data_IF_115852599144
#
_entry.id   IF_115852599144
#
_cell.length_a   1.000
_cell.length_b   1.000
_cell.length_c   1.000
_cell.angle_alpha   90.00
_cell.angle_beta   90.00
_cell.angle_gamma   90.00
#
_symmetry.space_group_name_H-M   'P 1'
#
loop_
_entity.id
_entity.type
_entity.pdbx_description
1 polymer ?
#
# COMPACT_ATOMS: atom_id res chain seq x y z
N UNK A 1 -28.19 -34.09 -8.00
CA UNK A 1 -28.22 -33.60 -6.45
C UNK A 1 -27.29 -32.68 -6.59
N UNK A 2 -25.73 -33.25 -6.21
CA UNK A 2 -24.78 -32.39 -6.41
C UNK A 2 -24.44 -31.08 -7.69
N UNK A 3 -24.91 -31.01 -8.39
CA UNK A 3 -24.61 -30.10 -9.16
C UNK A 3 -25.95 -28.79 -8.93
N UNK A 4 -26.87 -29.38 -8.74
CA UNK A 4 -27.85 -28.48 -8.26
C UNK A 4 -27.70 -27.47 -7.12
N UNK A 5 -26.83 -28.50 -5.93
CA UNK A 5 -26.75 -27.77 -4.33
C UNK A 5 -25.61 -26.68 -4.68
N UNK A 6 -24.28 -27.02 -5.43
CA UNK A 6 -23.36 -25.82 -6.18
C UNK A 6 -23.93 -25.23 -6.83
N UNK A 7 -24.59 -24.88 -8.16
CA UNK A 7 -25.43 -23.52 -8.38
C UNK A 7 -26.04 -22.95 -7.39
N UNK A 8 -27.25 -23.65 -6.73
CA UNK A 8 -27.57 -22.94 -5.17
C UNK A 8 -26.58 -22.45 -4.42
N UNK A 9 -25.32 -23.13 -3.96
CA UNK A 9 -24.24 -21.97 -3.30
C UNK A 9 -23.52 -21.07 -4.23
N UNK A 10 -23.64 -21.21 -5.68
CA UNK A 10 -22.91 -19.82 -6.47
C UNK A 10 -23.83 -18.73 -6.30
N UNK A 11 -24.91 -19.10 -6.37
CA UNK A 11 -26.23 -18.25 -5.84
C UNK A 11 -26.45 -17.43 -4.80
N UNK A 12 -26.22 -18.03 -3.57
CA UNK A 12 -26.32 -17.96 -2.49
C UNK A 12 -24.73 -16.51 -2.30
N UNK A 13 -24.34 -17.18 -2.64
CA UNK A 13 -22.08 -16.43 -2.62
C UNK A 13 -22.41 -15.14 -3.53
N UNK A 14 -23.34 -15.07 -4.55
CA UNK A 14 -23.77 -13.77 -5.50
C UNK A 14 -24.45 -12.85 -4.50
N UNK A 15 -25.31 -13.48 -3.59
CA UNK A 15 -26.02 -12.53 -3.31
C UNK A 15 -25.77 -11.92 -1.51
N UNK A 16 -24.54 -12.42 -1.23
CA UNK A 16 -23.56 -12.27 -0.29
C UNK A 16 -22.56 -10.87 -0.98
N UNK A 17 -21.96 -10.85 -2.06
CA UNK A 17 -21.44 -9.26 -2.87
C UNK A 17 -22.14 -8.45 -2.77
N UNK A 18 -22.59 -7.77 -2.00
CA UNK A 18 -22.86 -6.07 -1.87
C UNK A 18 -21.90 -5.78 -2.22
N UNK A 19 -22.23 -4.90 -3.45
CA UNK A 19 -20.86 -3.81 -3.98
C UNK A 19 -21.17 -2.78 -2.70
N UNK A 20 -20.10 -3.00 -1.73
CA UNK A 20 -20.32 -2.30 -0.80
C UNK A 20 -19.71 -0.17 -1.55
N UNK A 21 -20.67 0.01 -1.14
CA UNK A 21 -20.17 2.30 -1.94
C UNK A 21 -18.74 1.60 -1.00
N UNK A 22 -17.86 2.02 -1.74
CA UNK A 22 -16.38 2.10 -1.28
C UNK A 22 -16.11 3.51 -0.48
N UNK A 23 -16.82 3.35 1.19
CA UNK A 23 -16.74 3.98 1.85
C UNK A 23 -14.51 4.59 1.81
N UNK A 24 -14.25 5.60 2.12
CA UNK A 24 -12.96 5.76 2.14
C UNK A 24 -12.35 5.35 3.31
N UNK A 25 -11.95 4.36 3.77
CA UNK A 25 -11.79 3.69 5.22
C UNK A 25 -10.38 4.45 5.69
N UNK A 26 -9.67 4.63 4.65
CA UNK A 26 -7.87 5.58 5.54
C UNK A 26 -8.23 6.87 4.91
N UNK A 27 -7.71 7.35 6.16
CA UNK A 27 -7.27 9.16 5.98
C UNK A 27 -6.45 9.41 5.14
N UNK A 28 -5.60 8.51 4.87
CA UNK A 28 -4.22 8.74 3.66
C UNK A 28 -4.31 8.11 2.64
N UNK A 29 -5.31 8.90 1.60
CA UNK A 29 -5.93 8.06 0.19
C UNK A 29 -4.75 7.52 -0.30
N UNK A 30 -3.49 8.14 -0.71
CA UNK A 30 -1.96 7.67 -1.49
C UNK A 30 -1.27 6.62 -0.87
N UNK A 31 -1.62 6.01 0.26
CA UNK A 31 -1.28 4.81 0.78
C UNK A 31 -1.65 3.59 -0.09
N UNK A 32 -2.92 4.00 -0.55
CA UNK A 32 -4.04 2.73 -1.67
C UNK A 32 -2.94 2.93 -3.03
N UNK A 33 -2.54 3.57 -3.21
CA UNK A 33 -1.97 3.85 -4.91
C UNK A 33 -0.85 3.13 -5.25
N UNK A 34 -1.13 2.21 -6.49
CA UNK A 34 0.13 1.41 -6.53
C UNK A 34 1.46 2.19 -6.96
N UNK A 35 2.63 1.71 -5.87
CA UNK A 35 3.89 2.78 -5.86
C UNK A 35 4.74 2.13 -7.15
N UNK A 36 4.30 1.14 -7.80
CA UNK A 36 5.20 -0.01 -8.91
C UNK A 36 4.14 -0.42 -9.71
N UNK A 37 4.83 -0.65 -11.10
CA UNK A 37 4.53 -0.62 -12.66
C UNK A 37 3.73 -1.70 -13.10
N UNK A 38 4.43 -2.79 -11.74
CA UNK A 38 3.28 -4.36 -11.74
C UNK A 38 2.57 -4.10 -11.15
N UNK A 39 2.50 -3.88 -10.14
CA UNK A 39 1.05 -3.85 -9.16
C UNK A 39 0.12 -2.92 -10.11
N UNK A 40 0.38 -1.89 -10.63
CA UNK A 40 -0.71 -1.19 -11.06
C UNK A 40 -0.85 -1.79 -12.86
N UNK A 41 0.06 -2.41 -13.27
CA UNK A 41 -0.42 -3.40 -14.67
C UNK A 41 -1.14 -4.17 -14.13
N UNK A 42 -1.56 -4.92 -12.98
CA UNK A 42 -2.18 -5.76 -12.49
C UNK A 42 -3.75 -5.35 -11.50
N UNK A 43 -3.87 -4.05 -11.79
CA UNK A 43 -4.98 -3.63 -11.57
C UNK A 43 -4.95 -2.85 -9.94
N UNK A 44 -3.88 -2.85 -9.26
CA UNK A 44 -3.59 -2.64 -8.25
C UNK A 44 -3.42 -3.98 -7.10
N UNK A 45 -2.93 -5.14 -7.48
CA UNK A 45 -3.02 -6.62 -6.91
C UNK A 45 -1.31 -6.85 -6.73
N UNK A 46 -1.38 -7.08 -5.63
CA UNK A 46 -0.09 -7.65 -4.90
C UNK A 46 0.36 -8.26 -3.73
N UNK A 47 -1.01 -8.69 -3.07
CA UNK A 47 -1.08 -9.46 -1.50
C UNK A 47 -0.32 -10.62 -2.03
N UNK A 48 -1.25 -11.59 -3.00
CA UNK A 48 -0.66 -13.28 -3.40
C UNK A 48 0.18 -13.36 -3.94
N UNK A 49 1.00 -12.25 -4.72
CA UNK A 49 2.05 -12.34 -6.00
C UNK A 49 2.75 -12.99 -5.35
N UNK A 50 3.67 -13.66 -6.65
CA UNK A 50 5.42 -13.43 -5.34
C UNK A 50 5.99 -12.94 -5.40
N UNK A 51 6.60 -12.95 -4.57
CA UNK A 51 7.80 -12.06 -3.65
C UNK A 51 8.22 -11.06 -4.93
N UNK A 52 8.58 -9.84 -4.57
CA UNK A 52 9.65 -8.89 -5.00
C UNK A 52 9.90 -7.62 -4.49
N UNK A 53 10.70 -7.17 -4.89
CA UNK A 53 11.75 -5.72 -4.14
C UNK A 53 9.85 -5.04 -3.50
N UNK A 54 9.38 -4.93 -4.41
CA UNK A 54 8.02 -3.98 -3.57
C UNK A 54 6.81 -4.11 -2.62
N UNK A 55 7.35 -5.54 -2.62
CA UNK A 55 6.50 -6.63 -1.24
C UNK A 55 5.62 -5.59 -0.19
N UNK A 56 6.78 -4.87 0.28
CA UNK A 56 6.06 -4.21 1.26
C UNK A 56 5.24 -3.23 1.23
N UNK A 57 4.80 -3.04 0.56
CA UNK A 57 3.23 -2.02 -0.05
C UNK A 57 2.11 -3.14 0.35
N UNK A 58 2.16 -4.24 -0.70
CA UNK A 58 0.79 -5.01 -0.59
C UNK A 58 1.08 -6.28 0.54
N UNK A 59 1.88 -6.99 0.78
CA UNK A 59 2.37 -7.94 1.69
C UNK A 59 3.91 -8.34 2.11
N UNK A 60 4.49 -7.58 3.32
CA UNK A 60 5.63 -7.82 3.66
C UNK A 60 5.92 -9.12 3.88
N UNK A 61 4.74 -10.03 4.37
CA UNK A 61 5.09 -11.78 4.88
C UNK A 61 5.78 -12.16 3.58
N UNK A 62 5.79 -11.98 2.06
CA UNK A 62 6.41 -12.25 1.21
C UNK A 62 8.01 -12.50 1.21
N UNK A 63 8.73 -11.45 1.63
CA UNK A 63 9.74 -11.29 2.08
C UNK A 63 10.46 -12.81 2.48
N UNK A 64 10.08 -13.67 3.42
CA UNK A 64 10.23 -14.84 4.30
C UNK A 64 10.67 -15.67 2.91
N UNK A 65 9.98 -15.94 1.67
CA UNK A 65 10.01 -17.03 0.38
C UNK A 65 10.87 -16.03 -0.47
N UNK A 66 11.63 -14.69 -0.32
CA UNK A 66 12.22 -14.55 -1.41
C UNK A 66 13.54 -15.45 -1.69
N UNK A 67 13.71 -15.42 -2.71
CA UNK A 67 14.91 -16.17 -3.15
C UNK A 67 15.93 -15.12 -3.37
N UNK A 68 16.14 -14.09 -3.18
CA UNK A 68 17.43 -13.45 -3.29
C UNK A 68 17.46 -13.04 -1.99
N UNK A 69 18.69 -13.18 -1.52
CA UNK A 69 19.06 -12.49 0.31
C UNK A 69 18.73 -10.84 0.67
N UNK A 70 18.76 -9.95 -0.46
CA UNK A 70 18.48 -8.67 -0.40
C UNK A 70 18.13 -8.32 -2.22
N UNK A 71 17.14 -7.17 -1.23
CA UNK A 71 16.72 -5.98 -2.63
C UNK A 71 16.61 -4.93 -2.67
N UNK A 72 16.73 -4.22 -3.38
CA UNK A 72 16.51 -2.60 -3.42
C UNK A 72 15.75 -2.44 -4.67
N UNK A 73 14.91 -1.19 -4.62
CA UNK A 73 13.94 -0.71 -5.64
C UNK A 73 13.54 0.56 -5.38
N UNK A 74 13.57 1.29 -6.63
CA UNK A 74 12.89 2.74 -6.65
C UNK A 74 12.13 2.76 -7.73
N UNK A 75 11.02 3.76 -7.24
CA UNK A 75 9.79 3.76 -8.53
C UNK A 75 9.58 5.55 -8.31
N UNK A 76 9.21 5.74 -9.35
CA UNK A 76 8.84 7.31 -9.48
C UNK A 76 7.39 7.42 -10.58
N UNK A 77 6.36 7.59 -10.52
CA UNK A 77 5.20 7.67 -11.10
C UNK A 77 4.89 9.17 -10.86
N UNK A 78 4.86 9.90 -12.09
CA UNK A 78 4.30 11.39 -12.37
C UNK A 78 2.86 11.21 -12.98
N UNK A 79 2.31 12.18 -12.25
CA UNK A 79 0.31 11.50 -12.34
C UNK A 79 -0.24 12.82 -13.05
N UNK A 80 -1.07 12.76 -13.80
CA UNK A 80 -1.81 13.72 -14.43
C UNK A 80 -0.88 14.66 -15.37
N UNK A 81 -0.11 13.66 -15.75
CA UNK A 81 1.21 14.79 -16.40
C UNK A 81 0.77 15.48 -17.82
N UNK A 82 -0.42 14.99 -18.61
CA UNK A 82 -1.48 16.18 -19.47
C UNK A 82 -1.72 17.18 -18.93
N UNK A 83 -2.24 17.09 -17.46
CA UNK A 83 -2.68 18.01 -16.94
C UNK A 83 -1.79 19.22 -16.23
N UNK A 84 -1.11 18.62 -15.28
CA UNK A 84 0.03 19.14 -14.13
C UNK A 84 0.96 18.41 -14.62
N UNK A 85 2.42 18.99 -14.90
CA UNK A 85 3.47 18.32 -14.58
C UNK A 85 4.62 18.20 -13.59
N UNK A 86 3.70 18.35 -11.96
CA UNK A 86 4.36 18.30 -10.77
C UNK A 86 4.08 17.67 -9.92
N UNK A 87 2.51 16.58 -10.31
CA UNK A 87 1.67 15.93 -9.01
C UNK A 87 2.96 14.72 -9.01
N UNK A 88 3.34 13.69 -8.16
CA UNK A 88 4.33 12.62 -8.52
C UNK A 88 3.87 11.78 -7.55
N UNK A 89 4.22 10.22 -7.34
CA UNK A 89 4.43 9.48 -6.37
C UNK A 89 6.22 8.78 -6.71
N UNK A 90 6.40 8.99 -5.60
CA UNK A 90 7.97 8.02 -5.41
C UNK A 90 7.98 7.16 -4.32
N UNK A 91 8.70 6.26 -4.50
CA UNK A 91 8.64 5.00 -3.04
C UNK A 91 10.38 4.28 -3.56
N UNK A 92 10.60 4.17 -2.67
CA UNK A 92 11.93 3.44 -1.98
C UNK A 92 12.12 2.25 -1.46
N UNK A 93 12.16 1.32 -1.51
CA UNK A 93 12.27 -0.22 -0.47
C UNK A 93 13.17 -0.42 -0.60
N UNK A 94 13.64 -1.33 0.65
CA UNK A 94 14.77 -2.05 1.10
C UNK A 94 14.46 -3.91 1.40
N UNK A 95 14.76 -4.80 1.29
CA UNK A 95 14.47 -5.77 2.49
C UNK A 95 15.75 -6.60 2.65
N UNK A 96 15.90 -7.21 3.46
CA UNK A 96 17.18 -8.30 3.57
C UNK A 96 16.66 -9.19 4.49
N UNK A 97 16.80 -10.56 3.80
CA UNK A 97 16.97 -12.08 4.83
C UNK A 97 17.56 -12.02 5.64
N UNK A 98 17.59 -11.87 6.86
CA UNK A 98 18.35 -12.00 8.30
C UNK A 98 19.12 -13.63 8.26
N UNK A 99 18.03 -14.94 7.75
CA UNK A 99 18.28 -16.33 7.88
C UNK A 99 17.17 -16.92 6.74
N UNK A 100 16.98 -17.89 6.76
CA UNK A 100 16.48 -18.91 5.26
C UNK A 100 14.65 -19.00 6.25
N UNK A 101 13.84 -18.08 7.55
CA UNK A 101 13.16 -18.02 8.12
C UNK A 101 12.19 -16.53 8.20
N UNK A 102 13.46 -15.64 8.06
CA UNK A 102 13.40 -14.14 8.45
C UNK A 102 13.58 -12.92 7.72
N UNK A 103 13.13 -12.16 7.63
CA UNK A 103 13.25 -10.93 7.28
C UNK A 103 13.08 -9.19 7.42
N UNK A 104 13.95 -8.85 7.48
CA UNK A 104 13.31 -7.34 7.87
C UNK A 104 13.14 -6.57 6.53
N UNK A 105 12.25 -5.27 6.22
CA UNK A 105 11.89 -4.50 5.16
C UNK A 105 11.70 -3.49 5.29
N UNK A 106 12.16 -2.05 4.74
CA UNK A 106 11.83 -0.91 4.76
C UNK A 106 11.39 -0.40 3.56
N UNK A 107 10.30 0.82 3.31
CA UNK A 107 9.88 1.63 2.49
C UNK A 107 9.82 3.24 3.00
N UNK A 108 10.35 4.18 2.14
CA UNK A 108 9.89 5.22 2.07
C UNK A 108 8.54 5.43 0.99
N UNK A 109 7.66 5.98 1.38
CA UNK A 109 6.80 6.79 0.02
C UNK A 109 6.46 8.37 0.29
N UNK A 110 6.81 8.66 -1.27
CA UNK A 110 5.92 10.19 -1.16
C UNK A 110 5.36 10.20 -2.03
N UNK A 111 4.58 11.33 -1.72
CA UNK A 111 3.56 11.96 -2.76
C UNK A 111 3.43 13.22 -2.52
N UNK A 112 3.83 13.89 -3.71
CA UNK A 112 3.63 15.61 -4.12
C UNK A 112 2.08 15.73 -4.74
N UNK A 113 1.35 17.14 -4.47
CA UNK A 113 0.67 17.34 -5.17
C UNK A 113 0.91 18.43 -6.21
N UNK A 114 2.49 18.91 -6.22
CA UNK A 114 2.57 19.95 -7.10
C UNK A 114 2.82 21.62 -5.98
N UNK A 115 2.11 22.27 -6.74
CA UNK A 115 2.37 23.85 -6.73
C UNK A 115 0.86 24.29 -6.37
N UNK A 116 0.18 24.59 -5.55
CA UNK A 116 -0.86 25.34 -5.53
C UNK A 116 -0.97 26.43 -5.08
N UNK A 117 -1.29 27.33 -6.64
CA UNK A 117 -1.40 29.21 -5.83
C UNK A 117 -2.89 29.73 -5.49
N UNK A 118 -2.69 29.63 -4.08
CA UNK A 118 -4.11 30.25 -3.69
C UNK A 118 -3.74 32.09 -3.82
N UNK A 119 -5.00 32.49 -3.84
CA UNK A 119 -5.22 33.72 -3.86
C UNK A 119 -6.79 34.48 -3.28
N UNK A 120 -6.58 35.32 -2.53
CA UNK A 120 -7.92 35.53 -1.28
C UNK A 120 -8.27 36.86 -2.45
N UNK A 121 -7.85 37.10 -3.67
CA UNK A 121 -8.59 38.14 -4.73
C UNK A 121 -7.55 38.22 -5.72
N UNK A 122 -8.76 38.24 -7.05
CA UNK A 122 -8.09 38.95 -8.28
C UNK A 122 -6.43 39.22 -8.82
N UNK A 123 -6.50 40.36 -7.71
CA UNK A 123 -5.43 40.94 -7.48
C UNK A 123 -4.37 40.47 -6.84
N UNK A 124 -4.56 39.86 -5.82
CA UNK A 124 -3.77 39.36 -4.90
C UNK A 124 -2.39 38.75 -5.21
N UNK A 125 -0.99 38.84 -4.70
CA UNK A 125 -0.46 37.94 -4.56
C UNK A 125 -0.44 36.77 -4.63
N UNK A 126 0.05 35.41 -5.29
CA UNK A 126 -0.27 34.21 -5.10
C UNK A 126 0.13 33.69 -3.80
N UNK A 127 0.13 32.72 -2.64
CA UNK A 127 0.77 32.19 -1.99
C UNK A 127 0.75 30.61 -2.33
N UNK A 128 2.39 30.58 -2.58
CA UNK A 128 2.22 29.12 -2.94
C UNK A 128 2.41 28.51 -2.29
N UNK A 129 1.21 27.27 -2.12
CA UNK A 129 1.95 26.00 -1.11
C UNK A 129 2.01 25.03 -1.94
N UNK A 130 2.97 24.19 -1.02
CA UNK A 130 3.26 22.73 -1.79
C UNK A 130 2.82 21.54 -0.98
N UNK A 131 1.62 21.32 -1.21
CA UNK A 131 0.99 19.45 -0.78
C UNK A 131 1.76 18.61 -0.41
N UNK A 132 2.03 17.71 0.33
CA UNK A 132 2.75 16.60 0.43
C UNK A 132 2.74 15.59 1.73
N UNK A 133 2.82 14.50 1.19
CA UNK A 133 2.56 13.22 1.85
C UNK A 133 3.48 12.45 1.70
N UNK A 134 4.05 11.98 3.26
CA UNK A 134 4.81 10.55 3.49
C UNK A 134 4.53 9.58 4.21
N UNK A 135 5.31 8.70 3.74
CA UNK A 135 5.01 7.43 5.11
C UNK A 135 6.58 6.49 4.91
N UNK A 136 6.50 6.38 5.90
CA UNK A 136 7.93 4.96 6.32
C UNK A 136 7.91 4.32 6.89
N UNK A 137 7.96 2.59 6.51
CA UNK A 137 7.27 1.37 6.83
C UNK A 137 8.27 1.27 6.84
N UNK A 138 8.53 0.35 8.28
CA UNK A 138 9.47 -1.08 8.54
C UNK A 138 8.72 -2.13 8.86
N UNK A 139 9.00 -3.30 8.77
CA UNK A 139 8.32 -4.97 8.64
C UNK A 139 9.57 -5.59 9.23
N UNK A 140 8.89 -6.88 9.85
CA UNK A 140 9.75 -8.03 10.16
C UNK A 140 9.16 -9.16 9.49
N UNK A 141 8.81 -10.11 8.65
CA UNK A 141 7.98 -11.10 8.36
C UNK A 141 8.44 -12.67 8.84
N UNK A 142 8.38 -13.77 8.86
CA UNK A 142 8.27 -15.01 9.53
C UNK A 142 7.98 -15.71 8.98
N UNK A 143 8.76 -16.86 8.56
CA UNK A 143 8.20 -18.11 8.23
C UNK A 143 7.82 -18.84 9.28
N UNK A 144 6.66 -19.54 9.31
CA UNK A 144 6.00 -19.76 10.32
C UNK A 144 6.19 -21.58 10.06
N UNK A 145 6.35 -22.14 8.69
CA UNK A 145 5.99 -23.40 8.52
C UNK A 145 6.63 -23.37 6.75
N UNK A 146 6.90 -24.51 5.86
CA UNK A 146 7.60 -24.29 4.89
C UNK A 146 6.62 -23.88 3.73
N UNK A 147 5.23 -23.44 3.85
CA UNK A 147 4.54 -22.64 3.14
C UNK A 147 3.85 -21.65 3.42
N UNK A 148 4.13 -21.28 4.90
CA UNK A 148 3.34 -20.52 5.98
C UNK A 148 3.83 -19.15 6.33
N UNK A 149 4.43 -18.01 5.96
CA UNK A 149 5.05 -16.72 6.77
C UNK A 149 3.64 -15.65 7.30
N UNK A 150 4.31 -15.13 8.45
CA UNK A 150 3.41 -13.84 8.73
C UNK A 150 4.41 -12.55 9.15
N UNK A 151 4.05 -11.48 8.75
CA UNK A 151 4.57 -10.27 8.85
C UNK A 151 3.86 -9.23 9.85
N UNK A 152 4.72 -8.41 10.89
CA UNK A 152 3.65 -7.06 11.17
C UNK A 152 4.77 -6.03 11.02
N UNK A 153 4.25 -4.86 10.44
CA UNK A 153 4.68 -3.69 9.44
C UNK A 153 4.40 -2.69 10.82
N UNK A 154 5.43 -1.53 11.63
CA UNK A 154 4.69 -0.10 11.75
C UNK A 154 5.07 0.69 10.45
N UNK A 155 4.22 1.77 10.55
CA UNK A 155 4.47 2.84 9.83
C UNK A 155 4.18 4.39 10.16
N UNK A 156 4.88 5.50 10.12
CA UNK A 156 4.83 6.45 10.51
C UNK A 156 4.55 7.20 9.07
N UNK A 157 3.38 8.22 9.61
CA UNK A 157 3.25 8.67 8.23
C UNK A 157 2.46 10.40 8.31
N UNK A 158 3.17 11.31 7.85
CA UNK A 158 2.83 12.48 7.76
C UNK A 158 2.53 12.89 6.19
N UNK A 159 1.15 13.63 7.01
CA UNK A 159 1.03 14.75 5.54
C UNK A 159 0.25 16.03 5.63
N UNK A 160 0.93 16.80 4.43
CA UNK A 160 0.54 18.42 5.02
C UNK A 160 -0.38 18.97 3.51
N UNK A 161 -1.75 18.31 3.63
CA UNK A 161 -2.27 18.35 2.77
C UNK A 161 -3.50 19.60 3.01
N UNK A 162 -3.44 20.35 4.81
CA UNK A 162 -4.28 21.27 4.85
C UNK A 162 -3.70 22.68 3.80
N UNK A 163 -4.80 22.96 3.53
CA UNK A 163 -4.31 24.39 2.95
C UNK A 163 -4.83 25.32 3.65
N UNK A 164 -3.69 26.23 4.38
CA UNK A 164 -3.85 27.75 5.08
C UNK A 164 -5.28 28.43 4.30
N UNK A 165 -6.49 28.86 5.52
CA UNK A 165 -7.39 29.80 5.35
C UNK A 165 -7.00 30.83 6.26
N UNK A 166 -7.47 31.74 5.89
CA UNK A 166 -7.57 32.74 6.90
C UNK A 166 -7.46 32.77 8.07
N UNK A 167 -6.14 33.25 8.77
CA UNK A 167 -5.73 33.54 9.90
C UNK A 167 -5.29 32.08 10.64
N UNK A 168 -5.44 30.91 9.86
CA UNK A 168 -4.53 29.81 10.35
C UNK A 168 -3.90 29.20 10.24
N UNK A 169 -2.49 28.75 10.31
CA UNK A 169 -1.63 28.07 10.17
C UNK A 169 -1.82 26.76 9.56
N UNK A 170 -1.57 26.06 8.39
CA UNK A 170 -1.66 24.94 7.98
C UNK A 170 -0.75 24.08 8.65
N UNK A 171 -1.55 23.20 9.80
CA UNK A 171 -0.02 22.08 10.43
C UNK A 171 -0.32 21.05 9.89
N UNK A 172 1.25 20.42 9.80
CA UNK A 172 1.06 18.91 8.95
C UNK A 172 0.80 18.45 9.93
N UNK A 173 -0.41 17.25 9.83
CA UNK A 173 -0.92 15.90 10.95
C UNK A 173 0.51 14.68 10.57
N UNK A 174 0.67 14.10 11.88
CA UNK A 174 1.19 12.73 12.12
C UNK A 174 0.68 11.97 12.24
N UNK A 175 0.63 10.48 12.40
CA UNK A 175 0.13 9.22 12.57
C UNK A 175 0.55 8.53 12.42
N UNK A 176 0.85 7.09 13.20
CA UNK A 176 1.33 5.76 13.41
C UNK A 176 0.37 5.13 12.88
N UNK A 177 0.27 3.74 12.20
CA UNK A 177 -0.45 2.59 11.86
C UNK A 177 0.54 1.01 11.88
N UNK A 178 -0.30 0.03 11.97
CA UNK A 178 0.47 -1.03 12.09
C UNK A 178 -0.56 -1.87 11.07
N UNK A 179 0.66 -3.04 10.45
CA UNK A 179 -0.23 -3.84 9.83
C UNK A 179 0.00 -5.36 9.95
N UNK A 180 -0.70 -6.38 9.66
CA UNK A 180 -0.92 -7.70 9.90
C UNK A 180 -0.75 -8.33 8.89
N UNK A 181 0.17 -8.96 8.41
CA UNK A 181 -0.07 -9.65 7.37
C UNK A 181 0.22 -10.95 7.13
N UNK A 182 -0.45 -12.09 6.36
CA UNK A 182 0.05 -13.40 5.99
C UNK A 182 0.23 -13.80 4.52
N UNK A 183 0.86 -15.01 4.34
CA UNK A 183 1.49 -15.66 3.12
C UNK A 183 1.05 -17.39 2.99
N UNK A 184 0.84 -17.88 1.87
CA UNK A 184 1.07 -18.90 2.15
C UNK A 184 1.21 -19.31 0.17
N UNK A 185 2.40 -20.21 0.71
CA UNK A 185 2.30 -20.65 -0.75
C UNK A 185 3.05 -22.11 -1.33
N UNK A 186 2.11 -22.73 -1.78
CA UNK A 186 2.09 -24.06 -2.27
C UNK A 186 3.82 -24.41 -2.94
N UNK A 187 3.31 -25.46 -1.97
CA UNK A 187 5.13 -26.90 -3.58
C UNK A 187 4.89 -26.78 -5.09
N UNK A 188 6.14 -26.28 -5.50
CA UNK A 188 5.52 -26.51 -6.70
C UNK A 188 4.66 -27.79 -7.62
N UNK A 189 4.36 -27.91 -8.09
CA UNK A 189 3.11 -28.86 -8.35
C UNK A 189 3.16 -29.07 -9.77
N UNK A 190 3.63 -30.14 -10.64
CA UNK A 190 3.67 -30.22 -12.00
C UNK A 190 1.79 -30.44 -12.64
N UNK A 191 1.28 -29.81 -13.69
CA UNK A 191 0.42 -29.32 -14.46
C UNK A 191 0.41 -30.04 -15.42
N UNK A 192 -0.39 -30.43 -16.72
CA UNK A 192 -0.01 -30.85 -17.25
C UNK A 192 0.52 -30.16 -18.74
N UNK A 193 0.51 -29.21 -18.50
CA UNK A 193 1.36 -28.01 -19.34
C UNK A 193 2.53 -27.07 -19.19
N UNK A 194 2.64 -27.25 -17.75
CA UNK A 194 3.91 -26.41 -16.84
C UNK A 194 3.71 -26.52 -15.25
N UNK A 195 4.79 -25.89 -14.48
CA UNK A 195 4.89 -26.48 -13.41
C UNK A 195 4.15 -25.05 -12.43
N UNK A 196 3.59 -25.31 -11.31
CA UNK A 196 2.92 -23.78 -10.89
C UNK A 196 2.92 -24.21 -9.11
N UNK A 197 3.08 -23.28 -8.49
CA UNK A 197 2.60 -23.15 -7.02
C UNK A 197 1.21 -22.27 -7.10
N UNK A 198 0.70 -22.44 -6.15
CA UNK A 198 -0.83 -21.41 -5.29
C UNK A 198 -0.12 -20.89 -4.54
N UNK A 199 -0.81 -19.71 -4.56
CA UNK A 199 -0.24 -18.47 -3.43
C UNK A 199 -1.87 -17.70 -2.98
N UNK A 200 -1.64 -17.48 -1.76
CA UNK A 200 -3.13 -16.82 -1.16
C UNK A 200 -2.19 -15.97 0.27
N UNK A 201 -2.77 -14.60 0.15
CA UNK A 201 -2.55 -13.87 0.93
C UNK A 201 -3.47 -12.72 1.76
N UNK A 202 -3.25 -12.06 2.96
CA UNK A 202 -4.20 -11.50 3.16
C UNK A 202 -3.45 -10.54 4.08
N UNK A 203 -3.77 -9.08 4.03
CA UNK A 203 -3.08 -8.30 4.75
C UNK A 203 -4.05 -7.40 5.42
N UNK A 204 -4.00 -6.77 6.81
CA UNK A 204 -4.77 -5.73 7.38
C UNK A 204 -3.57 -4.71 7.60
N UNK A 205 -4.45 -3.46 6.63
CA UNK A 205 -3.33 -2.33 6.79
C UNK A 205 -4.15 -1.28 7.49
N UNK A 206 -3.27 0.16 7.92
CA UNK A 206 -3.61 1.31 8.59
C UNK A 206 -3.99 1.09 9.51
N UNK A 207 -3.87 0.00 10.53
CA UNK A 207 -4.78 -0.30 11.52
C UNK A 207 -4.24 0.69 12.83
N UNK A 208 -4.62 1.85 13.01
CA UNK A 208 -3.92 3.15 13.69
C UNK A 208 -4.96 4.50 14.37
N UNK A 209 -4.64 5.11 14.66
CA UNK A 209 -5.91 6.47 15.07
C UNK A 209 -5.81 7.24 13.94
N UNK A 210 -7.07 8.31 13.67
CA UNK A 210 -7.52 9.18 12.71
C UNK A 210 -6.03 9.76 12.77
N UNK A 211 -6.03 10.20 11.82
CA UNK A 211 -5.37 11.81 11.45
C UNK A 211 -6.20 12.50 11.61
N UNK A 212 -5.56 13.64 12.47
CA UNK A 212 -6.12 15.22 12.55
C UNK A 212 -5.15 16.16 12.05
N UNK A 213 -5.62 16.89 11.92
CA UNK A 213 -5.41 17.92 11.39
C UNK A 213 -5.30 19.13 12.45
N UNK A 214 -6.16 19.07 12.83
CA UNK A 214 -6.74 20.21 14.25
C UNK A 214 -5.62 19.98 14.96
N UNK A 215 -4.96 21.01 15.91
CA UNK A 215 -4.31 21.18 17.03
C UNK A 215 -5.08 21.58 18.48
N UNK A 216 -6.39 21.58 17.77
CA UNK A 216 -7.63 22.07 19.71
C UNK A 216 -7.91 20.66 20.41
N UNK A 217 -7.28 21.30 21.08
CA UNK A 217 -7.28 19.93 22.52
C UNK A 217 -8.23 20.34 22.91
#
# INVERSE_FOLDING_TARGET
>A
MKKIAAILLCLVVVQLSKAQERVITTGVPFLLVAGDARSAGMADNGVATSTDAYSQQWNPAKYSFSLDKQGFALSYTPYLVELVNDISLGQVNYFNKINDRGAFASSLRFFSLGEIELRESFDAQPNVVKPAEFALDLSYSQKLSERFSMAVAGRYIRSNLRIPSEGQSAAAASSFAFDVAGFYQSEETAFTDFDGRWRAGFNFQNLGPKINYDQST
#
